data_IF_746973151002
#
_entry.id   IF_746973151002
#
_cell.length_a   1.000
_cell.length_b   1.000
_cell.length_c   1.000
_cell.angle_alpha   90.00
_cell.angle_beta   90.00
_cell.angle_gamma   90.00
#
_symmetry.space_group_name_H-M   'P 1'
#
loop_
_entity.id
_entity.type
_entity.pdbx_description
1 polymer ?
#
# COMPACT_ATOMS: atom_id res chain seq x y z
N UNK A 1 -6.42 16.68 5.10
CA UNK A 1 -7.69 16.29 5.43
C UNK A 1 -8.20 15.73 3.42
N UNK A 2 -8.17 14.29 3.57
CA UNK A 2 -8.96 13.54 2.53
C UNK A 2 -10.31 13.43 2.44
N UNK A 3 -11.27 13.79 1.36
CA UNK A 3 -12.55 13.28 1.27
C UNK A 3 -12.94 12.77 0.31
N UNK A 4 -13.81 11.48 0.58
CA UNK A 4 -13.72 10.68 -0.73
C UNK A 4 -15.48 10.56 -0.75
N UNK A 5 -16.01 10.58 -1.88
CA UNK A 5 -17.42 10.67 -1.83
C UNK A 5 -17.56 9.84 -3.84
N UNK A 6 -18.69 9.22 -3.67
CA UNK A 6 -19.18 8.29 -2.42
C UNK A 6 -18.29 7.78 -1.71
N UNK A 7 -18.12 7.29 -0.11
CA UNK A 7 -17.43 5.95 0.54
C UNK A 7 -17.72 5.08 0.43
N UNK A 8 -18.91 4.26 -0.05
CA UNK A 8 -19.35 3.46 -0.09
C UNK A 8 -20.22 3.06 -1.58
N UNK A 9 -20.29 2.09 -2.12
CA UNK A 9 -20.99 1.93 -3.29
C UNK A 9 -21.90 0.11 -3.45
N UNK A 10 -22.49 0.43 -4.44
CA UNK A 10 -22.88 -1.52 -5.08
C UNK A 10 -21.79 -1.16 -6.74
N UNK A 11 -21.35 -2.12 -7.43
CA UNK A 11 -21.38 -1.35 -8.71
C UNK A 11 -21.61 -2.90 -9.39
N UNK A 12 -22.46 -2.59 -10.13
CA UNK A 12 -23.08 -3.93 -10.73
C UNK A 12 -22.01 -4.21 -12.28
N UNK A 13 -22.36 -5.59 -12.62
CA UNK A 13 -21.20 -6.49 -13.60
C UNK A 13 -21.58 -5.08 -14.61
N UNK A 14 -20.32 -4.86 -15.54
CA UNK A 14 -20.20 -3.96 -16.39
C UNK A 14 -20.52 -2.41 -16.37
N UNK A 15 -20.94 -2.16 -14.75
CA UNK A 15 -20.98 -0.36 -14.63
C UNK A 15 -19.97 -0.21 -14.13
N UNK A 16 -19.70 1.27 -14.51
CA UNK A 16 -18.42 1.68 -14.06
C UNK A 16 -18.67 2.93 -13.17
N UNK A 17 -18.21 3.28 -11.83
CA UNK A 17 -18.73 4.37 -11.14
C UNK A 17 -17.33 5.40 -10.61
N UNK A 18 -17.76 6.72 -10.48
CA UNK A 18 -16.57 7.76 -10.55
C UNK A 18 -17.09 8.17 -8.89
N UNK A 19 -15.75 7.51 -7.84
CA UNK A 19 -15.30 8.31 -7.05
C UNK A 19 -14.63 9.60 -6.34
N UNK A 20 -14.79 10.72 -6.36
CA UNK A 20 -14.24 11.95 -6.08
C UNK A 20 -13.59 11.56 -4.90
N UNK A 21 -12.17 11.93 -5.06
CA UNK A 21 -10.89 12.18 -4.18
C UNK A 21 -10.89 13.49 -4.22
N UNK A 22 -11.14 14.68 -2.63
CA UNK A 22 -10.50 15.51 -2.29
C UNK A 22 -9.61 15.42 -1.26
N UNK A 23 -8.31 16.00 -1.52
CA UNK A 23 -7.32 16.80 -0.80
C UNK A 23 -7.46 18.10 -0.47
N UNK A 24 -7.00 18.66 0.70
CA UNK A 24 -7.34 19.75 1.43
C UNK A 24 -6.38 20.08 2.75
N UNK A 25 -5.22 19.98 2.38
CA UNK A 25 -4.30 20.70 3.62
C UNK A 25 -3.01 21.56 3.67
N UNK A 26 -2.69 22.25 4.39
CA UNK A 26 -1.55 23.52 4.18
C UNK A 26 -0.25 23.22 3.84
N UNK A 27 0.19 22.05 4.50
CA UNK A 27 1.10 21.43 4.02
C UNK A 27 0.84 20.22 3.34
N UNK A 28 1.94 19.63 2.01
CA UNK A 28 1.61 18.86 1.22
C UNK A 28 2.52 17.79 2.16
N UNK A 29 2.40 16.51 2.17
CA UNK A 29 2.52 15.70 2.72
C UNK A 29 3.53 15.22 1.94
N UNK A 30 5.09 14.54 2.42
CA UNK A 30 5.91 13.81 1.53
C UNK A 30 5.02 13.10 0.72
N UNK A 31 5.66 12.08 -0.36
CA UNK A 31 4.94 11.31 -1.56
C UNK A 31 5.35 9.44 -0.82
N UNK A 32 4.73 8.81 -1.64
CA UNK A 32 4.68 7.45 -1.04
C UNK A 32 3.95 7.17 0.48
N UNK A 33 4.05 8.25 1.51
CA UNK A 33 3.29 8.00 2.84
C UNK A 33 2.11 7.77 2.67
N UNK A 34 0.78 8.13 1.75
CA UNK A 34 -0.38 8.02 1.92
C UNK A 34 -1.31 6.94 0.60
N UNK A 35 -1.67 6.40 1.42
CA UNK A 35 -2.60 5.23 -0.13
C UNK A 35 -3.96 5.30 0.19
N UNK A 36 -4.79 5.25 -0.77
CA UNK A 36 -6.29 5.44 -1.06
C UNK A 36 -6.49 3.56 -0.66
N UNK A 37 -7.48 2.96 0.15
CA UNK A 37 -7.29 1.47 -0.21
C UNK A 37 -9.40 1.67 -0.18
N UNK A 38 -9.19 0.64 -1.61
CA UNK A 38 -10.77 0.32 -2.03
C UNK A 38 -10.83 -1.30 -1.34
N UNK A 39 -11.63 -1.60 -0.47
CA UNK A 39 -11.99 -2.78 -0.13
C UNK A 39 -13.32 -3.33 -0.84
N UNK A 40 -13.93 -4.78 -1.18
CA UNK A 40 -14.69 -4.66 -2.09
C UNK A 40 -14.75 -6.17 -0.97
N UNK A 41 -16.34 -6.63 -1.33
CA UNK A 41 -17.19 -7.77 -1.16
C UNK A 41 -18.15 -8.08 -2.36
N UNK A 42 -17.58 -9.49 -2.63
CA UNK A 42 -18.74 -10.16 -3.99
C UNK A 42 -20.04 -10.31 -3.41
N UNK A 43 -21.04 -9.65 -4.00
CA UNK A 43 -22.20 -9.57 -4.17
C UNK A 43 -22.58 -11.22 -4.45
N UNK A 44 -23.36 -12.15 -3.70
CA UNK A 44 -23.70 -12.78 -4.61
C UNK A 44 -25.51 -13.50 -4.27
N UNK A 45 -26.32 -13.78 -5.43
CA UNK A 45 -27.47 -13.19 -5.35
C UNK A 45 -28.71 -14.18 -4.49
N UNK A 46 -27.93 -13.96 -3.09
CA UNK A 46 -29.02 -14.71 -2.19
C UNK A 46 -29.06 -13.43 -0.91
N UNK A 47 -28.88 -12.24 -0.63
CA UNK A 47 -28.65 -11.21 0.20
C UNK A 47 -28.02 -10.31 -0.38
N UNK A 48 -29.24 -9.25 -0.47
CA UNK A 48 -28.44 -7.79 0.26
C UNK A 48 -30.41 -6.76 -0.26
N UNK A 49 -30.69 -6.80 1.09
CA UNK A 49 -31.58 -6.14 1.45
C UNK A 49 -30.64 -5.10 2.63
N UNK A 50 -29.20 -5.24 2.57
CA UNK A 50 -28.33 -4.62 3.50
C UNK A 50 -27.97 -3.42 2.62
N UNK A 51 -27.90 -2.13 3.09
CA UNK A 51 -26.90 -1.11 2.07
C UNK A 51 -25.55 -1.35 2.32
N UNK A 52 -24.60 -1.00 1.37
CA UNK A 52 -22.99 -1.09 1.41
C UNK A 52 -22.76 -1.10 2.46
N UNK A 53 -22.86 0.32 3.44
CA UNK A 53 -22.46 -0.05 5.19
C UNK A 53 -22.72 -0.86 5.86
N UNK A 54 -24.15 -1.50 6.15
CA UNK A 54 -24.34 -2.75 6.82
C UNK A 54 -23.48 -3.70 6.36
N UNK A 55 -22.94 -3.87 5.11
CA UNK A 55 -22.42 -5.46 4.49
C UNK A 55 -20.75 -5.17 4.81
N UNK A 56 -20.29 -4.37 4.84
CA UNK A 56 -18.57 -3.77 5.67
C UNK A 56 -19.26 -4.37 7.18
N UNK A 57 -20.20 -3.82 8.15
CA UNK A 57 -20.30 -4.14 9.23
C UNK A 57 -20.49 -5.71 9.73
N UNK A 58 -20.90 -6.26 8.91
CA UNK A 58 -21.18 -8.06 9.20
C UNK A 58 -20.81 -8.76 8.50
N UNK A 59 -19.31 -8.36 7.21
CA UNK A 59 -18.30 -9.20 6.33
C UNK A 59 -17.91 -8.91 5.94
N UNK A 60 -16.57 -9.34 5.99
CA UNK A 60 -15.20 -9.66 5.84
C UNK A 60 -14.81 -8.94 4.63
N UNK A 61 -14.13 -8.15 4.30
CA UNK A 61 -13.78 -7.75 3.02
C UNK A 61 -13.16 -8.99 1.97
N UNK A 62 -13.33 -9.55 0.98
CA UNK A 62 -12.71 -10.45 0.20
C UNK A 62 -11.58 -9.84 -0.15
N UNK A 63 -11.43 -8.56 -0.62
CA UNK A 63 -10.01 -8.18 -1.30
C UNK A 63 -9.87 -6.33 -0.70
N UNK A 64 -8.75 -6.32 -0.92
CA UNK A 64 -8.35 -4.54 -0.94
C UNK A 64 -7.61 -4.41 -1.95
N UNK A 65 -7.58 -3.32 -2.71
CA UNK A 65 -6.61 -2.40 -3.79
C UNK A 65 -6.29 -1.23 -3.43
N UNK A 66 -5.39 -1.04 -3.25
CA UNK A 66 -4.58 0.12 -2.64
C UNK A 66 -4.18 0.88 -3.89
N UNK A 67 -4.43 2.02 -3.67
CA UNK A 67 -3.62 3.49 -4.64
C UNK A 67 -3.10 4.26 -4.17
N UNK A 68 -1.36 4.45 -4.47
CA UNK A 68 -0.53 5.37 -3.74
C UNK A 68 -0.96 6.92 -4.32
N UNK A 69 -0.78 7.68 -3.35
CA UNK A 69 -0.89 9.16 -3.89
C UNK A 69 0.43 9.65 -4.06
N UNK A 70 0.39 10.18 -5.22
CA UNK A 70 1.73 11.55 -5.27
C UNK A 70 1.13 12.81 -5.51
N UNK A 71 2.10 13.59 -5.10
CA UNK A 71 1.67 14.95 -5.08
C UNK A 71 2.49 15.82 -5.69
N UNK A 72 1.98 16.67 -6.98
CA UNK A 72 2.23 17.56 -7.72
C UNK A 72 1.87 18.74 -8.38
N UNK A 73 2.79 19.53 -8.02
CA UNK A 73 1.98 20.96 -9.13
C UNK A 73 1.46 20.57 -9.90
N UNK A 74 0.85 21.85 -10.58
CA UNK A 74 -0.41 21.29 -11.66
C UNK A 74 0.93 21.56 -12.98
N UNK A 75 2.09 22.00 -13.26
CA UNK A 75 3.11 21.17 -14.08
C UNK A 75 3.72 20.27 -13.90
N UNK A 76 3.70 19.32 -12.81
CA UNK A 76 3.76 18.30 -12.87
C UNK A 76 5.28 17.73 -12.14
N UNK A 77 5.93 18.65 -11.38
CA UNK A 77 6.78 18.90 -10.72
C UNK A 77 6.30 18.74 -8.93
N UNK A 78 7.57 17.98 -8.64
CA UNK A 78 7.23 17.26 -7.33
C UNK A 78 7.50 18.45 -6.56
N UNK A 79 6.73 18.52 -5.25
CA UNK A 79 6.11 19.23 -4.07
C UNK A 79 7.42 18.93 -3.20
N UNK A 80 8.24 17.86 -2.68
CA UNK A 80 8.70 17.76 -1.99
C UNK A 80 10.54 17.84 -2.66
N UNK A 81 12.00 18.34 -2.43
CA UNK A 81 12.80 17.92 -2.63
C UNK A 81 12.98 16.80 -2.92
N UNK A 82 13.41 15.77 -3.69
CA UNK A 82 14.15 14.51 -3.65
C UNK A 82 14.92 13.98 -2.42
N UNK A 83 14.70 12.81 -2.00
CA UNK A 83 15.35 12.47 -0.50
C UNK A 83 16.72 12.02 -0.51
N UNK A 84 17.63 13.01 0.21
CA UNK A 84 19.26 12.91 -0.25
C UNK A 84 19.47 11.01 -0.35
N UNK A 85 20.19 10.41 -1.50
CA UNK A 85 20.41 9.29 -1.57
C UNK A 85 21.49 9.06 -0.58
N UNK A 86 20.75 7.34 0.57
CA UNK A 86 21.49 7.46 1.38
C UNK A 86 22.65 6.20 0.93
N UNK A 87 23.82 6.72 0.62
CA UNK A 87 24.65 6.29 0.15
C UNK A 87 24.86 4.72 1.58
N UNK A 88 24.35 3.80 1.40
CA UNK A 88 24.47 2.36 2.21
C UNK A 88 26.17 1.95 1.54
N UNK A 89 26.83 2.48 1.86
CA UNK A 89 28.17 1.95 1.61
C UNK A 89 28.27 0.63 2.82
N UNK A 90 27.50 -0.34 1.84
CA UNK A 90 28.44 -2.17 2.54
C UNK A 90 28.90 -2.45 1.91
N UNK A 91 30.37 -1.97 2.87
CA UNK A 91 31.31 -2.75 3.03
C UNK A 91 30.96 -4.17 2.85
N UNK A 92 31.18 -5.13 1.60
CA UNK A 92 31.24 -6.25 1.71
C UNK A 92 32.25 -6.90 2.18
N UNK A 93 32.50 -7.28 3.79
CA UNK A 93 34.08 -7.70 3.61
C UNK A 93 34.10 -9.53 3.01
N UNK A 94 34.63 -9.15 2.15
CA UNK A 94 35.03 -10.76 1.37
C UNK A 94 35.20 -12.28 2.81
N UNK A 95 34.34 -12.86 2.09
CA UNK A 95 34.02 -14.08 3.43
C UNK A 95 35.73 -14.80 2.99
N UNK A 96 36.10 -15.05 3.09
CA UNK A 96 37.57 -15.88 3.10
C UNK A 96 37.56 -17.34 3.46
N UNK A 97 36.88 -17.96 2.34
CA UNK A 97 37.09 -19.67 2.37
C UNK A 97 38.53 -20.05 2.19
N UNK A 98 38.69 -20.85 3.80
CA UNK A 98 40.04 -20.97 4.26
C UNK A 98 39.58 -22.73 4.87
N UNK A 99 39.53 -23.80 4.29
CA UNK A 99 40.30 -25.55 4.71
C UNK A 99 39.53 -25.96 5.97
N UNK A 100 38.42 -26.57 6.03
CA UNK A 100 38.83 -28.02 6.20
C UNK A 100 40.23 -28.52 6.62
N UNK A 101 40.59 -28.91 7.63
CA UNK A 101 41.86 -30.26 8.10
C UNK A 101 41.63 -30.62 9.36
N UNK A 102 41.40 -32.09 9.07
CA UNK A 102 41.14 -32.83 9.88
C UNK A 102 42.50 -33.32 10.99
N UNK A 103 42.18 -32.68 12.26
CA UNK A 103 43.03 -33.58 13.16
C UNK A 103 42.12 -34.82 13.99
N UNK A 104 42.70 -35.89 14.11
CA UNK A 104 42.61 -37.24 14.96
C UNK A 104 42.59 -37.48 15.74
N UNK A 105 42.15 -37.75 16.99
CA UNK A 105 42.04 -38.68 18.52
C UNK A 105 43.70 -38.04 18.88
N UNK A 106 43.43 -38.13 20.42
CA UNK A 106 43.93 -39.03 21.68
C UNK A 106 43.88 -38.36 22.96
N UNK A 107 42.99 -38.99 23.67
CA UNK A 107 43.29 -39.19 25.08
C UNK A 107 43.80 -38.33 25.98
N UNK A 108 43.27 -37.54 26.87
CA UNK A 108 43.42 -38.51 28.38
C UNK A 108 42.11 -37.41 28.95
#
# INVERSE_FOLDING_TARGET
MFTIRPSYGIIVPNERKNIQITFKWKDVPKDDLHFISFYHIQVNKKVCNMTPREMFENFKPDGVKRIQCQFKYADGTSVHPPEPRSTINTVMNPVTDSQLTNVERSHV
#
